data_IF_237987568578
#
_entry.id   IF_237987568578
#
_cell.length_a   1.000
_cell.length_b   1.000
_cell.length_c   1.000
_cell.angle_alpha   90.00
_cell.angle_beta   90.00
_cell.angle_gamma   90.00
#
_symmetry.space_group_name_H-M   'P 1'
#
loop_
_entity.id
_entity.type
_entity.pdbx_description
1 polymer ?
#
# COMPACT_ATOMS: atom_id res chain seq x y z
N UNK A 1 -29.52 7.19 -1.77
CA UNK A 1 -28.00 6.47 -2.98
C UNK A 1 -27.12 6.86 -1.77
N UNK A 2 -25.81 6.35 -1.24
CA UNK A 2 -25.20 6.35 -0.58
C UNK A 2 -23.80 6.52 -1.58
N UNK A 3 -23.20 7.78 -2.27
CA UNK A 3 -22.24 7.99 -3.01
C UNK A 3 -21.04 6.90 -2.83
N UNK A 4 -20.74 6.03 -3.51
CA UNK A 4 -19.40 5.12 -3.78
C UNK A 4 -17.76 6.07 -3.48
N UNK A 5 -16.98 5.67 -2.21
CA UNK A 5 -15.71 6.55 -2.46
C UNK A 5 -15.05 6.94 -3.27
N UNK A 6 -15.15 8.04 -3.62
CA UNK A 6 -13.79 7.93 -5.24
C UNK A 6 -12.91 7.04 -5.47
N UNK A 7 -12.69 6.11 -6.32
CA UNK A 7 -11.45 5.38 -6.48
C UNK A 7 -10.38 6.54 -6.60
N UNK A 8 -9.43 6.04 -6.03
CA UNK A 8 -8.11 7.39 -5.89
C UNK A 8 -7.72 6.34 -7.20
N UNK A 9 -7.29 7.21 -8.19
CA UNK A 9 -6.47 7.35 -8.96
C UNK A 9 -5.44 5.83 -9.10
N UNK A 10 -5.56 4.89 -9.78
CA UNK A 10 -4.51 3.97 -9.77
C UNK A 10 -3.27 4.78 -10.77
N UNK A 11 -2.30 5.62 -11.04
CA UNK A 11 -1.23 6.05 -11.76
C UNK A 11 -1.20 4.54 -12.80
N UNK A 12 -0.98 5.15 -13.82
CA UNK A 12 -0.34 4.53 -14.77
C UNK A 12 0.95 3.70 -15.28
N UNK A 13 1.55 3.02 -14.40
CA UNK A 13 2.84 2.93 -14.37
C UNK A 13 3.02 2.01 -15.31
N UNK A 14 4.39 1.94 -15.91
CA UNK A 14 5.26 0.85 -16.41
C UNK A 14 5.11 -0.46 -15.62
N UNK A 15 4.26 -1.29 -15.94
CA UNK A 15 4.19 -2.70 -15.39
C UNK A 15 5.21 -3.27 -15.04
N UNK A 16 4.98 -3.37 -13.61
CA UNK A 16 6.10 -4.17 -12.20
C UNK A 16 5.52 -5.01 -11.38
N UNK A 17 6.09 -5.76 -10.74
CA UNK A 17 5.86 -6.63 -9.50
C UNK A 17 5.78 -5.89 -8.12
N UNK A 18 5.03 -5.46 -7.50
CA UNK A 18 5.29 -5.32 -5.77
C UNK A 18 4.95 -6.51 -5.44
N UNK A 19 6.44 -6.97 -4.36
CA UNK A 19 5.87 -8.14 -3.27
C UNK A 19 6.12 -7.10 -1.96
N UNK A 20 5.33 -7.44 -0.77
CA UNK A 20 4.76 -6.93 0.37
C UNK A 20 5.52 -7.96 1.50
N UNK A 21 5.89 -7.67 2.32
CA UNK A 21 6.49 -8.66 3.66
C UNK A 21 6.70 -8.17 4.76
N UNK A 22 6.21 -8.75 5.75
CA UNK A 22 6.65 -8.19 7.31
C UNK A 22 8.06 -9.08 7.43
N UNK A 23 8.96 -8.59 8.28
CA UNK A 23 10.59 -9.13 8.50
C UNK A 23 10.46 -8.97 9.89
N UNK A 24 10.15 -9.98 10.86
CA UNK A 24 10.70 -10.38 12.23
C UNK A 24 11.53 -9.86 12.86
N UNK A 25 12.56 -9.90 12.24
CA UNK A 25 14.20 -9.80 12.74
C UNK A 25 14.18 -8.49 12.84
N UNK A 26 13.80 -7.43 12.27
CA UNK A 26 13.63 -6.09 12.01
C UNK A 26 12.27 -5.30 12.74
N UNK A 27 11.41 -6.13 12.60
CA UNK A 27 10.15 -5.66 13.21
C UNK A 27 9.70 -4.38 12.17
N UNK A 28 10.14 -4.55 11.21
CA UNK A 28 9.39 -3.64 9.81
C UNK A 28 8.31 -4.15 8.04
N UNK A 29 7.83 -3.61 8.04
CA UNK A 29 7.46 -4.02 6.48
C UNK A 29 8.59 -3.39 5.67
N UNK A 30 8.58 -4.03 4.67
CA UNK A 30 9.50 -4.10 3.55
C UNK A 30 8.33 -4.47 2.08
N UNK A 31 8.71 -3.57 0.94
CA UNK A 31 7.94 -3.37 -0.22
C UNK A 31 9.46 -3.60 -0.97
N UNK A 32 9.34 -4.77 -2.04
CA UNK A 32 10.36 -4.74 -3.12
C UNK A 32 9.32 -4.55 -4.84
N UNK A 33 9.69 -3.31 -4.99
CA UNK A 33 9.11 -3.36 -6.48
C UNK A 33 10.20 -3.65 -7.80
N UNK A 34 10.24 -4.64 -8.57
CA UNK A 34 10.76 -4.82 -9.57
C UNK A 34 9.97 -3.90 -10.71
N UNK A 35 10.81 -3.43 -11.51
CA UNK A 35 9.71 -2.03 -12.99
C UNK A 35 10.25 -3.40 -13.93
N UNK A 36 9.38 -3.10 -15.03
CA UNK A 36 9.72 -3.82 -16.66
C UNK A 36 10.93 -3.73 -17.08
N UNK A 37 11.92 -2.23 -16.36
CA UNK A 37 12.95 -2.34 -17.34
C UNK A 37 13.99 -2.54 -16.10
N UNK A 38 14.05 -3.41 -15.07
CA UNK A 38 15.04 -4.46 -14.31
C UNK A 38 15.07 -3.08 -12.79
N UNK A 39 14.59 -2.13 -13.15
CA UNK A 39 14.91 -1.13 -11.70
C UNK A 39 14.23 -1.95 -10.51
N UNK A 40 15.08 -1.71 -9.66
CA UNK A 40 14.30 -2.58 -8.06
C UNK A 40 14.11 -1.41 -7.12
N UNK A 41 13.16 -1.05 -6.65
CA UNK A 41 12.75 0.11 -5.79
C UNK A 41 12.77 -0.94 -4.35
N UNK A 42 13.25 -0.62 -3.14
CA UNK A 42 13.63 -1.04 -2.03
C UNK A 42 13.03 -0.25 -1.05
N UNK A 43 11.90 -0.38 -0.20
CA UNK A 43 11.00 0.82 0.91
C UNK A 43 10.65 -0.37 1.76
N UNK A 44 10.75 0.36 3.09
CA UNK A 44 10.93 -0.35 4.52
C UNK A 44 10.57 0.83 5.06
N UNK A 45 9.56 0.47 6.28
CA UNK A 45 9.26 1.20 7.40
C UNK A 45 8.12 0.60 8.67
N UNK A 46 7.23 0.83 8.62
CA UNK A 46 6.11 0.29 9.91
C UNK A 46 4.75 1.28 9.90
N UNK A 47 4.14 1.28 10.88
CA UNK A 47 3.14 2.05 11.26
C UNK A 47 3.67 3.16 12.04
N UNK A 48 3.10 4.34 11.94
CA UNK A 48 3.08 5.28 12.41
C UNK A 48 2.02 6.26 12.42
N UNK A 49 1.62 6.45 13.65
CA UNK A 49 0.15 7.44 13.49
C UNK A 49 -0.73 6.71 12.67
N UNK A 50 -1.27 5.52 13.05
CA UNK A 50 -2.46 4.92 12.16
C UNK A 50 -2.09 4.13 11.23
N UNK A 51 -0.96 4.75 10.25
CA UNK A 51 -1.34 4.28 8.85
C UNK A 51 -0.10 3.55 8.87
N UNK A 52 0.67 2.79 7.62
CA UNK A 52 1.64 1.74 7.35
C UNK A 52 2.33 3.33 6.67
N UNK A 53 4.11 3.60 6.56
CA UNK A 53 4.97 4.55 6.21
C UNK A 53 5.69 3.50 5.87
N UNK A 54 5.87 3.33 4.54
CA UNK A 54 7.39 2.79 3.70
C UNK A 54 7.87 4.17 3.02
N UNK A 55 9.51 4.16 3.25
CA UNK A 55 10.28 5.01 2.43
C UNK A 55 11.85 4.23 2.09
N UNK A 56 12.28 4.99 1.08
CA UNK A 56 13.91 4.79 1.40
C UNK A 56 14.55 5.47 2.00
N UNK A 57 14.03 6.20 3.07
CA UNK A 57 14.94 7.77 3.76
C UNK A 57 15.96 7.35 4.31
N UNK A 58 16.08 6.42 4.95
CA UNK A 58 17.54 5.52 5.19
C UNK A 58 18.89 5.19 4.83
N UNK A 59 18.12 6.05 3.24
CA UNK A 59 19.80 6.09 2.12
C UNK A 59 20.45 6.93 1.82
N UNK A 60 19.23 8.07 1.74
CA UNK A 60 19.62 9.47 1.49
C UNK A 60 20.87 10.34 1.34
N UNK A 61 21.78 10.50 0.71
CA UNK A 61 23.10 11.11 0.84
C UNK A 61 21.99 12.74 0.02
N UNK A 62 22.54 13.95 0.30
CA UNK A 62 21.90 15.20 -0.45
C UNK A 62 21.34 14.97 -2.21
N UNK A 63 20.34 15.14 -2.56
CA UNK A 63 20.29 15.33 -3.70
C UNK A 63 19.57 13.87 -4.26
N UNK A 64 19.66 12.70 -3.55
CA UNK A 64 18.89 11.59 -3.74
C UNK A 64 17.63 11.53 -3.91
N UNK A 65 16.99 10.75 -4.92
CA UNK A 65 15.55 10.48 -4.86
C UNK A 65 15.05 10.20 -3.37
N UNK A 66 14.06 10.63 -3.18
CA UNK A 66 12.97 10.13 -1.84
C UNK A 66 11.94 9.46 -2.61
N UNK A 67 11.52 8.59 -1.98
CA UNK A 67 10.26 7.53 -2.31
C UNK A 67 9.39 7.25 -1.05
N UNK A 68 8.56 7.53 -1.05
CA UNK A 68 7.36 6.95 0.31
C UNK A 68 5.99 6.44 -0.21
N UNK A 69 5.69 5.82 0.22
CA UNK A 69 3.98 5.80 0.46
C UNK A 69 3.13 5.42 1.76
N UNK A 70 2.34 5.87 1.58
CA UNK A 70 1.13 5.50 2.75
C UNK A 70 0.02 5.11 2.64
N UNK A 71 -0.02 3.76 3.42
CA UNK A 71 -1.57 3.29 3.33
C UNK A 71 -2.21 3.49 4.55
N UNK A 72 -3.24 4.07 3.86
CA UNK A 72 -4.39 4.29 5.41
C UNK A 72 -5.56 2.99 4.92
N UNK A 73 -5.50 2.99 6.34
CA UNK A 73 -7.07 1.64 6.55
C UNK A 73 -8.19 2.13 5.68
N UNK A 74 -8.35 1.00 4.71
CA UNK A 74 -9.54 1.15 3.88
C UNK A 74 -10.45 1.68 4.81
N UNK A 75 -12.13 2.57 4.53
CA UNK A 75 -13.09 1.95 5.29
C UNK A 75 -13.63 0.62 5.16
N UNK A 76 -14.00 0.19 6.00
CA UNK A 76 -14.41 -1.09 6.21
C UNK A 76 -16.17 -0.85 5.30
N UNK A 77 -15.71 -1.82 4.26
CA UNK A 77 -17.28 -2.08 3.45
C UNK A 77 -18.20 -2.56 4.39
N UNK A 78 -19.53 -2.07 4.18
CA UNK A 78 -20.58 -2.00 4.30
C UNK A 78 -21.64 -2.61 4.01
N UNK A 79 -21.41 -3.56 2.53
CA UNK A 79 -22.30 -3.75 1.71
C UNK A 79 -22.25 -5.45 1.58
N UNK A 80 -23.33 -5.95 2.65
CA UNK A 80 -23.50 -7.21 1.26
C UNK A 80 -24.28 -7.89 2.57
N UNK A 81 -25.44 -7.33 3.22
CA UNK A 81 -27.09 -8.06 4.35
C UNK A 81 -27.93 -7.65 3.09
N UNK A 82 -28.03 -9.01 2.30
CA UNK A 82 -29.31 -8.11 1.48
C UNK A 82 -29.85 -9.81 0.56
N UNK A 83 -29.48 -11.29 1.69
CA UNK A 83 -30.87 -12.46 1.06
C UNK A 83 -30.82 -12.69 2.35
N UNK A 84 -32.01 -12.08 3.31
CA UNK A 84 -32.89 -12.61 4.12
C UNK A 84 -33.88 -12.94 3.00
N UNK A 85 -34.47 -14.38 2.59
CA UNK A 85 -35.47 -14.97 1.72
C UNK A 85 -36.12 -15.49 3.78
N UNK A 86 -37.53 -14.62 4.14
CA UNK A 86 -38.18 -15.37 4.44
C UNK A 86 -38.98 -16.61 4.41
N UNK A 87 -39.29 -17.27 5.25
CA UNK A 87 -40.41 -17.98 5.54
C UNK A 87 -40.34 -19.36 4.82
N UNK A 88 -40.48 -20.48 5.74
CA UNK A 88 -40.92 -21.85 5.45
C UNK A 88 -41.49 -22.33 6.89
#
# INVERSE_FOLDING_TARGET
>A
MPSRPPARGAASGKGGLSINYYDPANRQWHQDWVGGDGTILHLHGGMKEGAMVLSDESKGSPGAPFNRITFTPAARWQGETGMVDLEG
#
